data_IF_878653535540
#
_entry.id   IF_878653535540
#
_cell.length_a   1.000
_cell.length_b   1.000
_cell.length_c   1.000
_cell.angle_alpha   90.00
_cell.angle_beta   90.00
_cell.angle_gamma   90.00
#
_symmetry.space_group_name_H-M   'P 1'
#
loop_
_entity.id
_entity.type
_entity.pdbx_description
1 polymer ?
#
# COMPACT_ATOMS: atom_id res chain seq x y z
N UNK A 1 7.56 -27.54 -15.79
CA UNK A 1 7.09 -28.12 -14.46
C UNK A 1 6.40 -27.77 -13.56
N UNK A 2 5.22 -27.64 -12.92
CA UNK A 2 4.61 -27.04 -12.30
C UNK A 2 4.50 -27.66 -10.78
N UNK A 3 4.30 -26.79 -9.74
CA UNK A 3 3.77 -27.16 -8.77
C UNK A 3 1.69 -27.01 -8.57
N UNK A 4 1.14 -27.77 -8.04
CA UNK A 4 -0.13 -27.44 -7.67
C UNK A 4 -0.74 -27.50 -6.41
N UNK A 5 -0.96 -26.07 -5.86
CA UNK A 5 -1.95 -26.05 -4.40
C UNK A 5 -3.45 -26.59 -4.60
N UNK A 6 -4.16 -27.06 -4.03
CA UNK A 6 -5.65 -26.82 -3.75
C UNK A 6 -5.78 -27.11 -2.09
N UNK A 7 -7.24 -26.57 -2.29
CA UNK A 7 -7.39 -25.79 -0.95
C UNK A 7 -9.07 -26.04 -1.00
N UNK A 8 -9.52 -26.23 0.38
CA UNK A 8 -11.00 -25.54 0.71
C UNK A 8 -11.11 -23.73 0.79
N UNK A 9 -11.38 -23.25 -0.27
CA UNK A 9 -11.13 -21.68 -0.35
C UNK A 9 -12.29 -21.30 0.42
N UNK A 10 -12.74 -20.18 0.52
CA UNK A 10 -14.34 -19.99 1.26
C UNK A 10 -15.59 -20.38 0.87
N UNK A 11 -15.41 -21.83 0.75
CA UNK A 11 -16.98 -22.72 1.01
C UNK A 11 -17.83 -22.46 1.97
N UNK A 12 -17.58 -21.57 3.04
CA UNK A 12 -17.75 -20.72 4.07
C UNK A 12 -18.35 -21.36 5.19
N UNK A 13 -19.71 -22.02 4.81
CA UNK A 13 -21.15 -22.07 5.24
C UNK A 13 -20.71 -22.82 6.75
N UNK A 14 -19.78 -23.77 6.91
CA UNK A 14 -19.68 -24.56 8.16
C UNK A 14 -18.22 -24.45 9.24
N UNK A 15 -17.45 -23.77 8.80
CA UNK A 15 -16.47 -23.72 9.36
C UNK A 15 -17.17 -22.53 10.91
N UNK A 16 -17.43 -21.94 10.96
CA UNK A 16 -18.21 -21.55 12.25
C UNK A 16 -18.90 -22.75 13.24
N UNK A 17 -19.30 -23.63 12.95
CA UNK A 17 -19.65 -25.11 13.78
C UNK A 17 -18.38 -25.65 14.85
N UNK A 18 -17.06 -25.12 14.27
CA UNK A 18 -15.93 -25.45 15.38
C UNK A 18 -15.94 -24.75 16.25
N UNK A 19 -16.49 -23.60 16.27
CA UNK A 19 -16.78 -22.42 17.44
C UNK A 19 -18.02 -22.67 17.88
N UNK A 20 -18.91 -23.56 17.77
CA UNK A 20 -20.27 -23.73 18.04
C UNK A 20 -20.48 -24.41 19.96
N UNK A 21 -20.78 -23.76 20.90
CA UNK A 21 -21.56 -24.36 22.19
C UNK A 21 -21.87 -25.53 22.05
N UNK A 22 -22.40 -26.21 20.78
CA UNK A 22 -22.45 -27.31 20.64
C UNK A 22 -21.63 -28.57 20.46
N UNK A 23 -21.48 -29.20 20.93
CA UNK A 23 -20.51 -30.75 20.77
C UNK A 23 -21.06 -31.23 19.47
N UNK A 24 -22.18 -31.38 19.50
CA UNK A 24 -22.63 -31.59 18.39
C UNK A 24 -22.67 -31.34 16.62
N UNK A 25 -22.70 -30.40 16.73
CA UNK A 25 -22.13 -29.21 15.39
C UNK A 25 -20.85 -29.42 15.49
N UNK A 26 -19.86 -29.29 16.49
CA UNK A 26 -18.57 -29.11 16.75
C UNK A 26 -17.76 -30.90 15.94
N UNK A 27 -18.38 -31.53 16.55
CA UNK A 27 -18.46 -33.37 16.18
C UNK A 27 -18.51 -33.93 14.93
N UNK A 28 -19.96 -33.10 14.02
CA UNK A 28 -20.45 -32.64 12.86
C UNK A 28 -19.23 -32.09 11.92
N UNK A 29 -18.99 -30.95 12.12
CA UNK A 29 -17.67 -30.38 11.36
C UNK A 29 -16.31 -31.18 11.20
N UNK A 30 -15.86 -31.98 12.60
CA UNK A 30 -15.06 -32.71 12.19
C UNK A 30 -15.38 -33.90 11.15
N UNK A 31 -16.81 -34.26 11.05
CA UNK A 31 -17.00 -35.46 10.49
C UNK A 31 -17.05 -35.30 8.51
N UNK A 32 -17.53 -33.99 8.26
CA UNK A 32 -17.81 -33.06 7.36
C UNK A 32 -16.12 -32.66 6.79
N UNK A 33 -15.59 -32.44 7.42
CA UNK A 33 -13.53 -32.04 6.94
C UNK A 33 -13.00 -33.33 6.99
N UNK A 34 -13.20 -34.34 7.99
CA UNK A 34 -12.52 -35.84 7.07
C UNK A 34 -12.96 -36.44 5.88
N UNK A 35 -14.40 -36.11 6.26
CA UNK A 35 -15.27 -36.84 4.92
C UNK A 35 -14.61 -36.30 3.72
N UNK A 36 -14.10 -35.13 3.63
CA UNK A 36 -14.09 -34.14 2.68
C UNK A 36 -12.49 -34.36 1.95
N UNK A 37 -11.76 -34.14 3.27
CA UNK A 37 -10.03 -34.43 2.60
C UNK A 37 -10.13 -35.99 2.49
N UNK A 38 -10.76 -36.87 3.26
CA UNK A 38 -10.59 -38.20 2.59
C UNK A 38 -10.79 -38.49 1.20
N UNK A 39 -12.24 -37.95 0.93
CA UNK A 39 -12.64 -37.75 -0.83
C UNK A 39 -11.08 -37.61 -1.60
N UNK A 40 -11.05 -36.06 -1.26
CA UNK A 40 -9.81 -35.37 -2.17
C UNK A 40 -8.21 -36.44 -2.28
N UNK A 41 -8.07 -36.52 -1.00
CA UNK A 41 -7.04 -37.76 -0.90
C UNK A 41 -6.97 -38.94 -1.91
N UNK A 42 -7.96 -39.10 -1.28
CA UNK A 42 -8.19 -40.77 -2.30
C UNK A 42 -8.07 -40.81 -3.35
N UNK A 43 -9.13 -39.47 -4.24
CA UNK A 43 -9.06 -39.14 -5.55
C UNK A 43 -7.66 -38.79 -6.21
N UNK A 44 -6.70 -38.10 -5.42
CA UNK A 44 -5.17 -37.93 -5.58
C UNK A 44 -4.35 -38.87 -5.62
N UNK A 45 -4.33 -39.68 -4.69
CA UNK A 45 -3.35 -40.70 -4.27
C UNK A 45 -2.38 -41.43 -4.98
N UNK A 46 -2.73 -41.11 -6.28
CA UNK A 46 -1.76 -41.78 -7.25
C UNK A 46 -0.96 -40.40 -8.23
N UNK A 47 -1.06 -39.25 -7.81
CA UNK A 47 -0.96 -37.79 -8.72
C UNK A 47 0.69 -37.65 -7.78
N UNK A 48 1.73 -36.96 -8.54
CA UNK A 48 2.94 -37.26 -7.82
C UNK A 48 2.87 -35.60 -6.73
N UNK A 49 3.95 -35.83 -5.77
CA UNK A 49 4.54 -34.84 -4.75
C UNK A 49 4.16 -33.71 -5.22
N UNK A 50 3.98 -33.39 -6.65
CA UNK A 50 4.22 -32.07 -6.88
C UNK A 50 2.73 -31.39 -7.10
N UNK A 51 1.47 -31.93 -6.65
CA UNK A 51 0.14 -31.60 -6.25
C UNK A 51 0.14 -31.54 -4.52
N UNK A 52 -0.38 -29.95 -3.92
CA UNK A 52 0.42 -30.38 -2.75
C UNK A 52 -1.43 -29.93 -2.35
N UNK A 53 -1.48 -30.33 -0.93
CA UNK A 53 -3.22 -30.09 -0.49
C UNK A 53 -2.92 -29.15 0.53
N UNK A 54 -2.98 -28.30 0.73
CA UNK A 54 -3.65 -27.40 2.02
C UNK A 54 -4.93 -27.14 2.61
N UNK A 55 -4.93 -27.49 3.99
CA UNK A 55 -5.69 -27.40 4.78
C UNK A 55 -6.89 -26.81 4.89
N UNK A 56 -6.65 -25.51 4.87
CA UNK A 56 -7.72 -24.25 4.79
C UNK A 56 -6.97 -23.27 4.52
N UNK A 57 -8.05 -22.58 4.51
CA UNK A 57 -7.79 -20.70 3.97
C UNK A 57 -7.79 -20.04 4.70
N UNK A 58 -8.23 -18.51 5.20
CA UNK A 58 -8.35 -17.86 6.08
C UNK A 58 -9.21 -18.49 7.20
N UNK A 59 -9.98 -19.45 7.05
CA UNK A 59 -11.28 -19.66 8.05
C UNK A 59 -10.67 -20.13 9.37
N UNK A 60 -9.42 -20.25 9.66
CA UNK A 60 -8.92 -21.30 10.73
C UNK A 60 -8.22 -20.15 11.97
N UNK A 61 -9.04 -19.79 12.53
CA UNK A 61 -8.74 -18.87 13.95
C UNK A 61 -10.00 -18.15 13.84
N UNK A 62 -10.00 -16.30 13.90
CA UNK A 62 -11.30 -15.72 14.88
C UNK A 62 -12.72 -16.08 13.80
N UNK A 63 -12.59 -16.92 12.78
CA UNK A 63 -14.19 -17.16 11.94
C UNK A 63 -14.83 -18.80 12.28
N UNK A 64 -13.59 -19.35 13.35
CA UNK A 64 -14.40 -20.62 14.01
C UNK A 64 -15.53 -19.57 14.83
N UNK A 65 -15.51 -18.23 15.38
CA UNK A 65 -16.74 -18.06 15.77
C UNK A 65 -18.09 -17.67 15.04
N UNK A 66 -18.08 -17.48 13.59
CA UNK A 66 -18.96 -17.38 12.62
C UNK A 66 -19.76 -17.72 12.91
N UNK A 67 -21.42 -16.42 12.68
CA UNK A 67 -22.31 -17.42 13.20
C UNK A 67 -23.09 -17.29 11.58
N UNK A 68 -22.46 -17.01 10.71
CA UNK A 68 -23.09 -17.50 9.19
C UNK A 68 -24.18 -18.43 9.19
N UNK A 69 -23.11 -19.34 9.76
CA UNK A 69 -24.04 -20.72 9.67
C UNK A 69 -24.23 -21.62 10.46
N UNK A 70 -24.33 -20.99 11.50
CA UNK A 70 -24.42 -21.49 12.88
C UNK A 70 -25.22 -20.94 13.98
N UNK A 71 -26.47 -21.53 13.90
CA UNK A 71 -27.41 -20.26 14.25
C UNK A 71 -27.43 -20.69 16.12
N UNK A 72 -25.97 -21.12 16.49
CA UNK A 72 -25.54 -20.41 17.65
C UNK A 72 -24.14 -20.24 17.54
N UNK A 73 -24.24 -18.95 17.99
CA UNK A 73 -22.78 -18.39 18.06
C UNK A 73 -21.41 -19.02 18.37
N UNK A 74 -20.42 -18.87 17.84
CA UNK A 74 -19.10 -19.39 18.53
C UNK A 74 -18.74 -18.18 19.95
N UNK A 75 -18.10 -19.37 20.73
CA UNK A 75 -17.88 -18.49 22.07
C UNK A 75 -16.50 -18.82 22.48
N UNK A 76 -15.46 -19.38 21.55
CA UNK A 76 -14.35 -19.48 21.56
C UNK A 76 -13.92 -18.43 22.29
N UNK A 77 -13.02 -18.42 23.47
CA UNK A 77 -11.58 -17.41 23.56
C UNK A 77 -10.74 -17.35 22.41
N UNK A 78 -9.81 -16.46 22.42
CA UNK A 78 -8.83 -16.18 21.12
C UNK A 78 -7.95 -17.75 21.86
N UNK A 79 -7.79 -17.67 22.63
CA UNK A 79 -6.78 -18.99 23.43
C UNK A 79 -7.51 -20.25 22.56
N UNK A 80 -8.53 -20.48 23.03
CA UNK A 80 -9.61 -21.87 22.40
C UNK A 80 -10.08 -22.02 21.25
N UNK A 81 -9.37 -20.83 20.55
CA UNK A 81 -10.00 -20.81 18.29
C UNK A 81 -8.24 -21.09 18.20
N UNK A 82 -7.17 -20.75 18.46
CA UNK A 82 -5.84 -21.32 18.89
C UNK A 82 -5.62 -23.07 18.76
N UNK A 83 -6.12 -23.59 19.52
CA UNK A 83 -6.32 -24.88 20.12
C UNK A 83 -7.09 -25.30 18.71
N UNK A 84 -8.07 -24.82 18.84
CA UNK A 84 -9.33 -25.76 17.94
C UNK A 84 -8.45 -25.18 16.09
N UNK A 85 -7.84 -24.39 15.95
CA UNK A 85 -6.82 -24.38 15.28
C UNK A 85 -5.95 -25.08 14.70
N UNK A 86 -5.02 -25.72 15.90
CA UNK A 86 -4.45 -26.50 15.83
C UNK A 86 -4.31 -27.95 15.72
N UNK A 87 -6.08 -28.16 16.51
CA UNK A 87 -6.49 -29.64 16.09
C UNK A 87 -6.93 -29.81 15.00
N UNK A 88 -7.58 -29.13 14.45
CA UNK A 88 -7.86 -28.95 13.00
C UNK A 88 -6.95 -29.00 11.57
N UNK A 89 -5.70 -28.32 12.08
CA UNK A 89 -4.54 -28.75 11.47
C UNK A 89 -3.73 -30.22 11.63
N UNK A 90 -3.68 -30.62 12.66
CA UNK A 90 -3.73 -32.07 13.35
C UNK A 90 -4.19 -32.99 12.50
N UNK A 91 -5.87 -32.74 12.58
CA UNK A 91 -6.83 -33.40 12.08
C UNK A 91 -6.58 -34.44 10.29
N UNK A 92 -6.46 -32.97 9.87
CA UNK A 92 -6.18 -32.57 8.29
C UNK A 92 -4.87 -33.72 7.88
N UNK A 93 -3.82 -33.34 8.50
CA UNK A 93 -2.49 -34.00 8.36
C UNK A 93 -3.01 -35.39 8.44
N UNK A 94 -3.50 -36.02 9.78
CA UNK A 94 -3.89 -37.34 10.22
C UNK A 94 -5.00 -38.03 8.96
N UNK A 95 -5.84 -37.53 8.64
CA UNK A 95 -6.84 -37.76 7.54
C UNK A 95 -6.13 -38.06 6.27
N UNK A 96 -5.50 -36.98 5.67
CA UNK A 96 -4.70 -37.79 4.11
C UNK A 96 -3.59 -38.36 4.54
N UNK A 97 -2.87 -38.20 5.58
CA UNK A 97 -1.60 -39.80 5.46
C UNK A 97 -2.62 -40.92 5.72
N UNK A 98 -3.60 -41.26 6.56
CA UNK A 98 -4.80 -42.85 6.55
C UNK A 98 -5.01 -43.22 5.21
N UNK A 99 -5.17 -42.09 4.29
CA UNK A 99 -5.28 -42.82 2.53
C UNK A 99 -4.09 -43.59 2.00
N UNK A 100 -3.00 -42.96 2.53
CA UNK A 100 -2.16 -44.48 1.74
C UNK A 100 -1.50 -43.68 0.65
N UNK A 101 -0.91 -44.94 0.21
CA UNK A 101 -0.64 -44.02 -1.12
C UNK A 101 0.91 -43.49 -1.78
N UNK A 102 0.55 -42.45 -2.50
CA UNK A 102 1.56 -40.71 -2.47
C UNK A 102 1.21 -39.83 -1.51
N UNK A 103 0.17 -39.77 -0.88
CA UNK A 103 -0.49 -39.08 0.15
C UNK A 103 0.39 -39.40 1.62
N UNK A 104 1.06 -40.80 1.70
CA UNK A 104 1.98 -41.09 2.72
C UNK A 104 3.48 -40.07 2.60
N UNK A 105 3.33 -39.24 2.14
CA UNK A 105 5.09 -38.51 1.59
C UNK A 105 4.26 -37.38 0.79
N UNK A 106 3.38 -36.96 0.26
CA UNK A 106 2.87 -35.08 0.05
C UNK A 106 3.32 -34.51 0.60
N UNK A 107 3.63 -33.22 0.48
CA UNK A 107 3.73 -31.98 0.86
C UNK A 107 2.65 -31.52 0.94
N UNK A 108 2.32 -31.60 2.57
CA UNK A 108 0.91 -31.20 3.48
C UNK A 108 1.32 -29.44 3.70
N UNK A 109 0.35 -28.39 3.24
CA UNK A 109 0.42 -27.06 3.71
C UNK A 109 -0.14 -26.57 4.40
N UNK A 110 -0.01 -26.66 5.62
CA UNK A 110 -0.70 -26.03 7.02
C UNK A 110 -1.39 -24.32 7.16
N UNK A 111 -2.11 -24.26 7.01
CA UNK A 111 -2.54 -23.09 6.96
C UNK A 111 -2.19 -22.21 8.62
N UNK A 112 -2.05 -21.38 8.54
CA UNK A 112 -1.45 -20.25 10.03
C UNK A 112 -3.06 -19.39 10.66
N UNK A 113 -2.87 -19.41 11.65
CA UNK A 113 -3.84 -18.66 12.40
C UNK A 113 -4.05 -17.26 11.50
N UNK A 114 -5.50 -17.88 10.96
CA UNK A 114 -5.99 -16.70 10.00
C UNK A 114 -5.29 -16.65 8.76
N UNK A 115 -4.51 -17.25 8.51
CA UNK A 115 -3.15 -17.12 7.63
C UNK A 115 -2.34 -16.16 8.08
N UNK A 116 -2.62 -15.18 9.08
CA UNK A 116 -1.77 -14.10 9.36
C UNK A 116 -0.65 -14.36 9.77
N UNK A 117 0.49 -13.73 9.19
CA UNK A 117 2.11 -13.80 9.57
C UNK A 117 2.28 -13.11 10.71
N UNK A 118 1.29 -12.20 11.72
CA UNK A 118 1.70 -12.00 13.05
C UNK A 118 1.16 -12.58 13.63
N UNK A 119 -0.10 -12.96 13.72
CA UNK A 119 -0.99 -14.09 14.43
C UNK A 119 -0.30 -16.03 14.49
N UNK A 120 -0.11 -15.98 13.30
CA UNK A 120 0.83 -17.38 13.21
C UNK A 120 2.00 -17.29 14.29
N UNK A 121 2.86 -16.24 14.16
CA UNK A 121 4.28 -16.03 14.96
C UNK A 121 3.39 -16.18 16.51
N UNK A 122 2.38 -16.42 17.05
CA UNK A 122 1.69 -16.83 18.24
C UNK A 122 2.81 -18.12 18.71
N UNK A 123 3.04 -17.77 19.98
CA UNK A 123 3.14 -19.24 20.79
C UNK A 123 2.05 -20.21 20.89
N UNK A 124 0.74 -19.66 20.67
CA UNK A 124 -0.55 -20.19 20.81
C UNK A 124 -0.53 -21.22 19.28
N UNK A 125 0.45 -21.25 18.46
CA UNK A 125 -0.06 -21.59 17.21
C UNK A 125 1.07 -22.66 17.66
N UNK A 126 1.05 -23.80 16.93
CA UNK A 126 1.70 -25.17 16.42
C UNK A 126 1.39 -25.51 15.36
N UNK A 127 2.54 -26.26 14.79
CA UNK A 127 2.97 -27.13 13.61
C UNK A 127 1.89 -28.18 14.31
N UNK A 128 1.10 -29.35 13.47
CA UNK A 128 1.22 -30.84 13.92
C UNK A 128 1.81 -31.52 13.54
N UNK A 129 1.80 -32.71 14.42
CA UNK A 129 3.05 -34.08 13.96
C UNK A 129 2.68 -34.67 12.63
N UNK A 130 3.77 -35.23 12.44
CA UNK A 130 3.79 -36.01 10.75
C UNK A 130 4.40 -37.27 11.16
N UNK A 131 4.06 -38.45 10.52
CA UNK A 131 5.01 -39.59 10.09
C UNK A 131 5.47 -39.23 8.84
N UNK A 132 5.41 -38.28 8.21
CA UNK A 132 6.42 -37.89 6.87
C UNK A 132 7.56 -37.14 7.42
N UNK A 133 8.80 -37.50 7.56
CA UNK A 133 9.59 -36.77 7.60
C UNK A 133 9.77 -35.40 6.42
N UNK A 134 10.13 -34.33 7.00
CA UNK A 134 10.11 -32.75 6.40
C UNK A 134 8.99 -32.86 5.14
N UNK A 135 7.98 -33.32 5.59
CA UNK A 135 6.71 -33.30 4.17
C UNK A 135 5.62 -31.90 5.20
N UNK A 136 5.69 -31.14 5.90
CA UNK A 136 4.73 -30.29 6.31
C UNK A 136 5.52 -28.79 5.84
N UNK A 137 4.47 -28.14 5.20
CA UNK A 137 4.97 -26.88 4.67
C UNK A 137 4.09 -25.89 5.71
N UNK A 138 3.83 -24.74 5.45
CA UNK A 138 3.44 -23.66 6.79
C UNK A 138 2.52 -22.50 5.67
N UNK A 139 1.89 -22.09 5.50
CA UNK A 139 1.23 -21.04 4.69
C UNK A 139 0.53 -19.57 5.60
N UNK A 140 1.15 -18.90 5.12
CA UNK A 140 0.32 -17.20 5.84
C UNK A 140 0.47 -16.76 4.82
N UNK A 141 -0.62 -15.39 4.74
CA UNK A 141 -0.68 -14.27 3.91
C UNK A 141 0.04 -13.35 3.89
N UNK A 142 -0.20 -12.12 3.18
CA UNK A 142 0.83 -10.92 3.63
C UNK A 142 -0.49 -9.98 3.05
N UNK A 143 -0.76 -9.40 3.58
CA UNK A 143 -1.65 -7.91 3.40
C UNK A 143 -1.45 -7.03 4.10
N UNK A 144 -0.05 -6.55 4.59
CA UNK A 144 0.18 -5.80 5.86
C UNK A 144 0.74 -4.57 5.30
N UNK A 145 0.28 -3.27 5.34
CA UNK A 145 -0.67 -3.01 6.27
C UNK A 145 -1.85 -2.75 5.45
N UNK A 146 -2.91 -3.54 5.71
CA UNK A 146 -4.70 -3.54 5.49
C UNK A 146 -4.96 -2.50 5.05
N UNK A 147 -4.63 -1.74 5.45
CA UNK A 147 -5.17 0.19 4.84
C UNK A 147 -4.14 0.44 3.53
N UNK A 148 -3.29 -0.44 3.30
CA UNK A 148 -2.63 0.20 2.13
C UNK A 148 -2.66 -1.32 1.30
N UNK A 149 -2.83 -2.40 1.20
CA UNK A 149 -2.91 -3.46 0.61
C UNK A 149 -4.37 -3.84 0.21
N UNK A 150 -5.50 -3.15 1.76
CA UNK A 150 -7.21 -3.13 0.61
C UNK A 150 -7.32 -2.36 -0.27
N UNK A 151 -8.63 -2.32 -1.22
CA UNK A 151 -9.28 -1.41 -1.28
C UNK A 151 -9.68 0.19 -1.38
N UNK A 152 -9.65 0.26 0.38
CA UNK A 152 -9.56 1.27 1.08
C UNK A 152 -8.74 2.11 1.92
N UNK A 153 -8.33 3.31 2.25
CA UNK A 153 -7.47 3.23 3.08
C UNK A 153 -5.93 3.98 2.31
N UNK A 154 -5.40 4.15 2.87
CA UNK A 154 -4.06 4.91 2.14
C UNK A 154 -4.09 4.35 0.96
N UNK A 155 -2.90 5.70 -0.57
CA UNK A 155 -2.74 5.30 -1.55
C UNK A 155 -1.42 4.83 -1.86
N UNK A 156 0.04 5.24 -0.96
CA UNK A 156 0.98 5.06 -0.90
C UNK A 156 1.74 3.89 0.11
N UNK A 157 2.80 3.87 -0.14
CA UNK A 157 3.89 2.81 0.49
C UNK A 157 4.98 3.03 -0.28
N UNK A 158 5.87 3.18 1.07
CA UNK A 158 7.50 2.89 0.54
C UNK A 158 8.74 3.94 1.64
N UNK A 159 7.53 4.36 2.94
CA UNK A 159 8.47 4.95 3.88
C UNK A 159 9.70 3.96 4.08
N UNK A 160 10.61 4.66 5.21
CA UNK A 160 11.19 3.43 6.22
C UNK A 160 10.78 2.78 6.82
N UNK A 161 9.20 3.20 8.21
CA UNK A 161 8.37 2.35 8.51
C UNK A 161 7.96 1.47 7.87
N UNK A 162 7.29 1.52 6.80
CA UNK A 162 6.85 0.31 6.01
C UNK A 162 7.74 -0.95 5.31
N UNK A 163 9.58 -0.69 5.04
CA UNK A 163 10.17 -1.68 4.93
C UNK A 163 10.94 -2.32 5.90
N UNK A 164 10.61 -0.96 7.29
CA UNK A 164 10.89 -1.64 8.66
C UNK A 164 9.96 -3.29 8.72
N UNK A 165 8.84 -2.64 8.45
CA UNK A 165 7.87 -3.28 9.29
C UNK A 165 7.58 -4.68 8.49
N UNK A 166 7.76 -4.91 7.03
CA UNK A 166 7.73 -6.14 6.19
C UNK A 166 8.68 -6.94 6.83
N UNK A 167 10.11 -6.24 7.05
CA UNK A 167 11.10 -6.59 6.82
C UNK A 167 10.98 -7.53 8.28
N UNK A 168 10.79 -6.73 9.44
CA UNK A 168 10.06 -7.46 10.67
C UNK A 168 9.77 -8.98 10.55
N UNK A 169 8.09 -8.68 9.86
CA UNK A 169 7.46 -9.38 9.99
C UNK A 169 8.06 -10.75 9.19
N UNK A 170 8.50 -10.43 7.99
CA UNK A 170 9.26 -11.90 7.02
C UNK A 170 10.03 -12.20 8.02
N UNK A 171 10.99 -11.70 9.11
CA UNK A 171 11.90 -12.34 9.61
C UNK A 171 11.69 -13.33 10.54
N UNK A 172 10.60 -12.40 11.43
CA UNK A 172 10.12 -13.20 12.42
C UNK A 172 9.39 -14.73 12.09
N UNK A 173 9.01 -14.86 10.67
CA UNK A 173 8.78 -16.38 10.14
C UNK A 173 9.89 -17.14 10.08
N UNK A 174 11.20 -17.01 10.36
CA UNK A 174 12.73 -17.71 10.11
C UNK A 174 12.24 -18.37 11.34
N UNK A 175 11.62 -18.53 12.41
CA UNK A 175 11.52 -19.30 13.51
C UNK A 175 10.92 -20.71 13.07
N UNK A 176 10.12 -20.65 12.27
CA UNK A 176 9.64 -22.11 11.61
C UNK A 176 10.69 -22.43 10.55
N UNK A 177 10.96 -21.47 9.84
CA UNK A 177 12.64 -22.46 8.56
C UNK A 177 13.59 -23.04 9.61
N UNK A 178 13.53 -22.27 10.65
CA UNK A 178 14.84 -22.78 11.10
C UNK A 178 14.65 -24.14 12.25
N UNK A 179 13.00 -24.64 12.11
CA UNK A 179 12.87 -25.56 12.75
C UNK A 179 12.78 -27.15 11.34
N UNK A 180 12.91 -26.35 10.19
CA UNK A 180 12.76 -27.51 9.03
C UNK A 180 11.97 -27.37 8.32
N UNK A 181 10.69 -26.60 8.34
CA UNK A 181 9.15 -25.85 7.76
C UNK A 181 9.95 -25.57 6.66
N UNK A 182 9.53 -25.58 5.62
CA UNK A 182 9.41 -24.55 4.54
C UNK A 182 7.64 -23.84 4.43
N UNK A 183 8.12 -22.09 4.04
CA UNK A 183 7.50 -21.64 4.57
C UNK A 183 6.61 -20.88 3.26
N UNK A 184 5.81 -21.08 2.51
CA UNK A 184 4.91 -20.64 1.48
C UNK A 184 3.91 -19.00 2.33
N UNK A 185 3.86 -18.16 1.31
CA UNK A 185 3.56 -17.23 1.36
C UNK A 185 2.31 -17.39 -0.16
N UNK A 186 1.42 -17.83 0.81
CA UNK A 186 -0.28 -18.19 -0.01
C UNK A 186 -0.67 -17.09 -1.09
N UNK A 187 -1.03 -16.04 -0.43
CA UNK A 187 -0.95 -14.80 -1.16
C UNK A 187 -0.14 -13.75 -0.61
N UNK A 188 -0.02 -12.62 -1.70
CA UNK A 188 -0.11 -11.60 -1.43
C UNK A 188 -0.08 -10.46 -2.69
N UNK A 189 -0.68 -9.36 -2.12
CA UNK A 189 -1.13 -8.35 -3.24
C UNK A 189 -1.60 -7.07 -2.40
N UNK A 190 -1.51 -5.85 -3.31
CA UNK A 190 -2.11 -4.57 -3.50
C UNK A 190 -2.97 -4.72 -3.93
N UNK A 191 -4.70 -4.73 -3.54
CA UNK A 191 -5.55 -5.12 -4.32
C UNK A 191 -6.57 -3.20 -4.85
N UNK A 192 -6.75 -3.29 -6.21
CA UNK A 192 -7.08 -2.14 -7.30
C UNK A 192 -8.31 -1.89 -7.32
N UNK A 193 -9.13 -3.09 -7.29
CA UNK A 193 -10.80 -3.31 -7.58
C UNK A 193 -10.88 -3.17 -9.10
N UNK A 194 -9.90 -3.18 -9.83
CA UNK A 194 -10.07 -3.23 -11.25
C UNK A 194 -9.50 -1.67 -11.90
N UNK A 195 -8.78 -0.92 -10.81
CA UNK A 195 -8.29 0.08 -10.92
C UNK A 195 -7.13 0.26 -11.37
N UNK A 196 -6.08 1.38 -11.40
CA UNK A 196 -4.52 1.74 -11.17
C UNK A 196 -4.20 0.99 -9.93
N UNK A 197 -2.71 0.62 -9.70
CA UNK A 197 -2.31 0.22 -8.67
C UNK A 197 -1.61 1.13 -8.20
N UNK A 198 -1.82 1.22 -7.03
CA UNK A 198 -1.48 2.09 -5.14
C UNK A 198 -0.08 2.52 -5.95
N UNK A 199 0.50 3.88 -5.59
CA UNK A 199 1.62 4.41 -5.42
C UNK A 199 2.33 3.39 -4.40
N UNK A 200 3.51 3.10 -5.14
CA UNK A 200 4.78 2.08 -4.34
C UNK A 200 4.15 0.58 -4.36
N UNK A 201 3.55 0.31 -5.00
CA UNK A 201 3.09 -1.01 -5.50
C UNK A 201 4.17 -1.93 -5.91
N UNK A 202 4.81 -1.63 -6.82
CA UNK A 202 6.04 -1.91 -7.26
C UNK A 202 6.80 -2.38 -6.18
N UNK A 203 7.31 -0.90 -5.71
CA UNK A 203 8.57 -0.94 -4.04
C UNK A 203 7.58 -2.13 -2.92
N UNK A 204 6.46 -1.93 -2.51
CA UNK A 204 6.13 -3.29 -1.74
C UNK A 204 5.99 -4.69 -2.40
N UNK A 205 5.93 -4.91 -3.54
CA UNK A 205 6.08 -6.25 -4.03
C UNK A 205 7.84 -6.75 -4.21
N UNK A 206 8.18 -5.84 -5.27
CA UNK A 206 10.18 -5.84 -4.55
C UNK A 206 10.75 -6.23 -3.99
N UNK A 207 10.46 -5.13 -2.60
CA UNK A 207 10.55 -5.92 -1.19
C UNK A 207 10.61 -7.43 -0.54
N UNK A 208 8.72 -7.29 -0.61
CA UNK A 208 8.46 -8.89 -0.20
C UNK A 208 9.15 -9.86 -1.01
N UNK A 209 9.55 -9.61 -2.22
CA UNK A 209 9.83 -10.78 -3.14
C UNK A 209 11.77 -10.98 -2.21
N UNK A 210 12.64 -10.34 -2.71
CA UNK A 210 13.56 -9.83 -1.89
C UNK A 210 13.76 -10.13 -0.22
N UNK A 211 12.45 -10.52 0.18
CA UNK A 211 12.62 -11.34 1.76
C UNK A 211 12.50 -12.41 1.90
N UNK A 212 11.38 -13.08 0.41
CA UNK A 212 11.41 -14.13 0.21
C UNK A 212 12.72 -15.09 -0.44
N UNK A 213 13.15 -14.49 -0.81
CA UNK A 213 14.61 -14.44 -1.28
C UNK A 213 15.55 -14.74 -0.57
N UNK A 214 15.62 -13.88 0.44
CA UNK A 214 16.31 -13.82 1.40
C UNK A 214 16.40 -14.78 2.62
N UNK A 215 15.35 -15.16 3.38
CA UNK A 215 14.90 -15.97 3.91
C UNK A 215 14.69 -17.72 3.26
N UNK A 216 14.37 -17.73 1.57
CA UNK A 216 13.85 -19.02 0.95
C UNK A 216 12.53 -19.24 1.11
N UNK A 217 11.68 -18.36 1.55
CA UNK A 217 10.42 -18.79 1.08
C UNK A 217 9.34 -18.62 -0.11
N UNK A 218 8.34 -19.14 -0.48
CA UNK A 218 7.76 -19.55 -2.00
C UNK A 218 6.54 -18.25 -2.05
N UNK A 219 6.34 -17.40 -2.67
CA UNK A 219 5.58 -16.48 -2.82
C UNK A 219 4.53 -16.74 -3.84
N UNK A 220 3.24 -16.37 -3.51
CA UNK A 220 2.35 -16.61 -4.48
C UNK A 220 1.67 -15.41 -4.34
N UNK A 221 1.42 -14.83 -5.79
CA UNK A 221 0.74 -13.57 -6.59
C UNK A 221 -1.19 -13.64 -5.86
N UNK A 222 -1.72 -13.09 -5.27
CA UNK A 222 -2.98 -13.24 -5.46
C UNK A 222 -3.28 -11.95 -6.69
N UNK A 223 -3.81 -13.02 -7.64
CA UNK A 223 -4.07 -12.32 -9.19
C UNK A 223 -5.72 -12.62 -9.06
N UNK A 224 -6.76 -11.94 -8.72
CA UNK A 224 -7.90 -11.59 -9.22
C UNK A 224 -8.32 -10.40 -10.62
N UNK A 225 -7.08 -10.83 -11.64
CA UNK A 225 -7.16 -10.24 -12.82
C UNK A 225 -6.43 -8.43 -12.48
N UNK A 226 -5.87 -8.52 -11.54
CA UNK A 226 -5.58 -7.11 -11.01
C UNK A 226 -4.17 -6.67 -12.01
N UNK A 227 -3.20 -8.10 -11.70
CA UNK A 227 -1.76 -8.19 -11.92
C UNK A 227 -1.67 -8.29 -13.30
N UNK A 228 -2.21 -9.80 -13.92
CA UNK A 228 -2.30 -10.19 -15.20
C UNK A 228 -3.59 -10.53 -16.01
N UNK A 229 -3.96 -9.93 -17.36
CA UNK A 229 -4.39 -9.80 -17.95
C UNK A 229 -4.41 -11.42 -18.88
N UNK A 230 -5.56 -12.06 -18.69
CA UNK A 230 -5.84 -13.06 -19.09
C UNK A 230 -6.32 -12.98 -20.50
N UNK A 231 -6.85 -12.05 -21.40
CA UNK A 231 -7.51 -11.74 -22.70
C UNK A 231 -6.07 -11.26 -23.71
N UNK A 232 -5.06 -10.63 -22.91
CA UNK A 232 -3.90 -10.00 -23.79
C UNK A 232 -2.74 -10.89 -23.16
N UNK A 233 -2.82 -11.74 -22.13
CA UNK A 233 -1.64 -12.82 -21.67
C UNK A 233 -0.54 -12.44 -21.28
N UNK A 234 -0.95 -11.05 -20.70
CA UNK A 234 0.64 -10.13 -20.02
C UNK A 234 0.47 -9.31 -18.49
N UNK A 235 1.24 -9.10 -18.01
CA UNK A 235 1.38 -7.70 -16.97
C UNK A 235 0.43 -6.80 -17.53
N UNK A 236 -0.49 -6.00 -16.70
CA UNK A 236 -1.03 -5.03 -16.87
C UNK A 236 -0.19 -3.90 -16.62
N UNK A 237 0.91 -4.16 -15.92
CA UNK A 237 1.80 -2.95 -15.22
C UNK A 237 3.28 -3.40 -15.86
N UNK A 238 4.01 -2.66 -16.44
CA UNK A 238 5.64 -2.82 -17.00
C UNK A 238 6.40 -2.65 -15.83
N UNK A 239 6.56 -2.29 -15.22
CA UNK A 239 7.39 -2.21 -13.76
C UNK A 239 7.41 -3.63 -13.11
N UNK A 240 6.05 -3.86 -12.42
CA UNK A 240 5.80 -5.18 -11.52
C UNK A 240 6.41 -5.97 -12.70
N UNK A 241 5.97 -6.02 -14.04
CA UNK A 241 6.02 -7.46 -15.26
C UNK A 241 7.93 -7.45 -14.97
N UNK A 242 8.75 -6.51 -14.91
CA UNK A 242 10.05 -6.44 -15.10
C UNK A 242 10.20 -6.82 -13.59
N UNK A 243 9.95 -6.42 -12.41
CA UNK A 243 10.36 -7.54 -11.19
C UNK A 243 10.18 -9.41 -10.98
N UNK A 244 9.08 -9.23 -11.53
CA UNK A 244 9.23 -11.07 -11.95
C UNK A 244 10.03 -11.82 -13.36
N UNK A 245 10.27 -10.79 -13.93
CA UNK A 245 11.36 -11.37 -15.28
C UNK A 245 12.37 -11.58 -14.93
N UNK A 246 13.57 -10.44 -14.13
CA UNK A 246 14.47 -10.18 -13.35
C UNK A 246 14.72 -11.54 -12.45
N UNK A 247 13.29 -12.20 -11.91
CA UNK A 247 13.58 -12.93 -11.12
C UNK A 247 13.33 -14.12 -11.52
N UNK A 248 13.33 -14.42 -12.80
CA UNK A 248 12.92 -15.90 -13.80
C UNK A 248 14.20 -16.55 -13.78
N UNK A 249 14.15 -17.55 -13.35
CA UNK A 249 15.01 -19.12 -13.27
C UNK A 249 15.58 -19.49 -14.59
N UNK A 250 15.30 -18.86 -15.59
CA UNK A 250 16.05 -18.95 -16.69
C UNK A 250 17.16 -18.03 -16.65
N UNK A 251 17.74 -16.72 -16.10
CA UNK A 251 18.56 -16.13 -15.64
C UNK A 251 19.46 -16.29 -15.07
N UNK A 252 19.42 -17.79 -14.84
CA UNK A 252 20.38 -18.88 -14.24
C UNK A 252 21.79 -17.82 -13.82
N UNK A 253 21.74 -17.26 -12.13
CA UNK A 253 23.03 -16.98 -11.60
C UNK A 253 24.11 -17.72 -11.39
N UNK A 254 25.06 -18.01 -11.33
CA UNK A 254 26.18 -18.77 -10.99
C UNK A 254 26.62 -18.92 -9.03
N UNK A 255 25.65 -18.54 -8.90
CA UNK A 255 25.48 -17.99 -7.40
C UNK A 255 24.93 -19.52 -6.83
N UNK A 256 25.45 -19.74 -5.36
CA UNK A 256 25.01 -20.97 -4.63
C UNK A 256 23.54 -20.05 -4.10
N UNK A 257 22.88 -21.20 -3.44
CA UNK A 257 21.73 -20.47 -2.96
C UNK A 257 22.14 -19.71 -1.24
N UNK A 258 23.05 -20.17 -0.55
CA UNK A 258 23.46 -19.30 0.33
C UNK A 258 23.95 -17.64 -0.26
N UNK A 259 24.87 -17.73 -1.24
CA UNK A 259 25.12 -16.18 -1.88
C UNK A 259 23.71 -15.44 -2.29
N UNK A 260 22.86 -16.20 -2.73
CA UNK A 260 21.75 -15.42 -3.37
C UNK A 260 21.06 -14.60 -2.50
N UNK A 261 20.43 -15.90 -0.81
CA UNK A 261 20.32 -15.74 0.25
C UNK A 261 21.19 -14.09 0.61
N UNK A 262 22.51 -14.54 0.94
CA UNK A 262 23.65 -13.19 1.12
C UNK A 262 23.15 -12.00 0.82
N UNK A 263 23.02 -12.24 -0.90
CA UNK A 263 22.83 -10.89 -2.05
C UNK A 263 21.35 -10.44 -1.67
N UNK A 264 20.68 -11.31 -1.47
CA UNK A 264 18.86 -10.58 -0.69
C UNK A 264 19.11 -9.90 0.48
N UNK A 265 19.89 -10.26 1.27
CA UNK A 265 20.24 -9.64 2.69
C UNK A 265 20.39 -8.18 2.62
N UNK A 266 21.55 -8.16 1.81
CA UNK A 266 22.20 -6.90 1.49
C UNK A 266 21.14 -6.24 0.49
N UNK A 267 20.74 -6.39 -0.11
CA UNK A 267 19.58 -5.41 -1.32
C UNK A 267 18.66 -5.04 0.02
N UNK A 268 18.02 -5.85 1.06
CA UNK A 268 17.42 -5.50 2.03
C UNK A 268 17.81 -4.33 2.83
N UNK A 269 18.88 -4.21 2.88
CA UNK A 269 19.67 -3.61 4.29
C UNK A 269 19.70 -2.30 2.87
N UNK A 270 20.42 -2.35 2.31
CA UNK A 270 20.59 -1.20 1.43
C UNK A 270 19.28 -0.56 0.68
N UNK A 271 18.21 -0.80 0.67
CA UNK A 271 16.60 -0.43 0.50
C UNK A 271 16.17 0.24 1.47
N UNK A 272 16.09 -0.48 2.81
CA UNK A 272 15.84 0.11 4.15
C UNK A 272 16.70 1.56 4.41
N UNK A 273 17.78 1.34 3.80
CA UNK A 273 18.79 2.77 4.38
C UNK A 273 19.18 3.48 3.28
N UNK A 274 18.12 3.41 1.99
CA UNK A 274 17.66 4.54 1.06
C UNK A 274 16.73 4.97 1.00
N UNK A 275 15.56 4.04 2.01
CA UNK A 275 14.33 4.63 1.78
C UNK A 275 13.56 5.70 2.92
N UNK A 276 13.17 6.88 2.43
CA UNK A 276 12.92 7.90 2.99
C UNK A 276 12.12 7.83 4.12
N UNK A 277 11.88 9.06 4.77
CA UNK A 277 11.30 9.18 6.31
C UNK A 277 9.75 8.99 5.82
N UNK A 278 9.47 10.05 4.97
CA UNK A 278 8.35 10.11 4.49
C UNK A 278 8.05 10.09 2.70
N UNK A 279 6.89 9.75 1.86
CA UNK A 279 6.85 10.11 0.76
C UNK A 279 6.82 11.55 0.66
N UNK A 280 7.60 11.99 -0.53
CA UNK A 280 7.22 12.87 -1.36
C UNK A 280 6.49 12.45 -2.39
N UNK A 281 5.58 13.33 -3.15
CA UNK A 281 5.79 13.26 -4.63
C UNK A 281 6.39 13.24 -5.23
N UNK A 282 7.06 12.33 -5.46
CA UNK A 282 7.71 11.73 -6.91
C UNK A 282 7.78 12.91 -8.23
N UNK A 283 5.99 13.12 -8.35
CA UNK A 283 6.54 13.88 -9.63
C UNK A 283 6.26 15.44 -9.80
N UNK A 284 6.46 15.97 -8.17
CA UNK A 284 6.47 17.49 -7.80
C UNK A 284 7.80 18.05 -7.68
N UNK A 285 8.32 18.60 -8.40
CA UNK A 285 9.75 18.96 -7.80
C UNK A 285 9.96 19.50 -6.56
N UNK A 286 10.65 19.40 -5.97
CA UNK A 286 10.95 19.91 -4.75
C UNK A 286 12.40 20.92 -4.81
N UNK A 287 12.08 21.60 -3.68
CA UNK A 287 13.19 22.93 -3.69
C UNK A 287 14.30 22.39 -3.15
N UNK A 288 15.48 22.67 -3.15
CA UNK A 288 16.65 22.47 -2.63
C UNK A 288 17.11 23.70 -2.23
N UNK A 289 18.70 23.89 -2.01
CA UNK A 289 19.35 25.32 -1.39
C UNK A 289 19.41 26.50 -2.78
N UNK A 290 19.47 25.84 -4.27
CA UNK A 290 19.91 26.17 -5.29
C UNK A 290 19.17 26.04 -6.52
N UNK A 291 17.42 25.65 -6.02
CA UNK A 291 16.28 25.68 -6.78
C UNK A 291 15.34 26.32 -6.06
N UNK A 292 14.55 27.17 -7.03
CA UNK A 292 13.38 27.38 -7.05
C UNK A 292 12.12 26.80 -7.03
N UNK A 293 11.11 26.43 -6.49
CA UNK A 293 10.01 25.87 -6.83
C UNK A 293 8.48 26.50 -6.57
N UNK A 294 7.47 26.36 -7.54
CA UNK A 294 6.67 26.91 -7.48
C UNK A 294 5.24 25.65 -7.00
N UNK A 295 4.32 26.21 -6.42
CA UNK A 295 3.27 25.45 -5.96
C UNK A 295 1.90 26.57 -5.30
N UNK A 296 1.17 25.67 -5.63
CA UNK A 296 -0.26 25.78 -4.97
C UNK A 296 -0.67 25.59 -3.41
N UNK A 297 -0.90 26.59 -2.62
CA UNK A 297 -0.85 26.07 -1.24
C UNK A 297 -2.71 25.87 -0.85
N UNK A 298 -3.44 25.24 -0.87
CA UNK A 298 -4.69 24.92 -0.22
C UNK A 298 -5.60 23.86 0.60
N UNK A 299 -6.42 25.09 1.31
CA UNK A 299 -7.18 24.73 2.11
C UNK A 299 -8.62 25.05 1.69
N UNK A 300 -9.40 23.46 1.98
CA UNK A 300 -10.85 23.52 1.45
C UNK A 300 -11.40 24.66 2.67
N UNK A 301 -13.05 25.10 2.71
CA UNK A 301 -13.85 26.04 2.83
C UNK A 301 -13.96 25.44 4.64
N UNK A 302 -14.52 24.01 4.54
CA UNK A 302 -14.96 23.15 5.89
C UNK A 302 -13.17 22.62 6.37
N UNK A 303 -12.11 22.83 5.54
CA UNK A 303 -10.88 22.01 6.10
C UNK A 303 -10.62 20.70 6.45
N UNK A 304 -11.66 20.26 5.00
CA UNK A 304 -11.34 18.58 4.76
C UNK A 304 -9.95 18.60 3.81
N UNK A 305 -9.98 19.06 3.11
CA UNK A 305 -9.16 18.80 2.19
C UNK A 305 -8.01 20.03 2.07
N UNK A 306 -7.00 19.39 1.70
CA UNK A 306 -5.94 20.72 2.14
C UNK A 306 -4.45 20.47 1.32
N UNK A 307 -3.65 20.99 0.73
CA UNK A 307 -2.40 20.80 0.29
C UNK A 307 -1.17 22.04 0.27
N UNK A 308 -0.22 21.35 1.20
CA UNK A 308 0.88 22.64 1.52
C UNK A 308 2.10 21.77 1.55
N UNK A 309 2.78 21.99 0.52
CA UNK A 309 4.19 21.84 0.53
C UNK A 309 5.27 22.62 0.70
N UNK A 310 6.13 22.29 0.94
CA UNK A 310 7.79 23.38 1.57
C UNK A 310 7.64 22.99 3.23
N UNK A 311 8.80 23.54 3.99
CA UNK A 311 9.28 23.60 5.25
C UNK A 311 8.55 24.91 5.36
N UNK A 312 8.58 26.06 4.99
CA UNK A 312 8.35 27.49 4.93
C UNK A 312 6.85 27.63 6.07
N UNK A 313 5.97 26.87 5.60
CA UNK A 313 4.80 26.24 6.36
C UNK A 313 4.16 25.49 6.76
N UNK A 314 4.04 25.56 8.33
CA UNK A 314 4.16 24.15 9.02
C UNK A 314 2.58 24.61 10.01
N UNK A 315 2.26 23.56 10.03
CA UNK A 315 2.08 22.60 9.59
C UNK A 315 2.33 21.65 7.86
N UNK A 316 2.81 21.19 7.49
CA UNK A 316 2.96 20.76 6.26
C UNK A 316 2.50 19.84 6.52
N UNK A 317 1.07 19.70 5.54
CA UNK A 317 -0.15 18.87 5.39
C UNK A 317 -0.46 19.02 3.76
N UNK A 318 -1.02 17.23 3.71
CA UNK A 318 -1.20 17.12 2.39
C UNK A 318 -2.35 16.21 2.56
N UNK A 319 -3.73 16.09 2.70
CA UNK A 319 -4.65 15.36 2.02
C UNK A 319 -4.60 14.12 1.10
N UNK A 320 -4.83 12.91 1.13
CA UNK A 320 -4.32 12.00 0.02
C UNK A 320 -5.48 11.88 -0.93
N UNK A 321 -4.36 11.42 -2.20
CA UNK A 321 -5.24 11.62 -2.97
C UNK A 321 -5.26 13.13 -4.08
N UNK A 322 -4.62 14.07 -3.20
CA UNK A 322 -4.11 15.14 -4.25
C UNK A 322 -3.06 14.98 -5.04
N UNK A 323 -2.91 15.51 -6.21
CA UNK A 323 -1.97 15.14 -7.14
C UNK A 323 -1.56 16.79 -7.52
N UNK A 324 -0.05 17.49 -7.47
CA UNK A 324 0.20 18.34 -7.74
C UNK A 324 1.26 18.09 -8.86
N UNK A 325 1.13 19.48 -9.59
CA UNK A 325 1.91 19.83 -11.01
C UNK A 325 2.76 21.21 -10.26
N UNK A 326 4.22 21.17 -9.72
CA UNK A 326 4.94 22.04 -9.14
C UNK A 326 5.76 22.33 -10.62
N UNK A 327 6.60 23.82 -10.63
CA UNK A 327 7.03 24.03 -11.50
C UNK A 327 8.46 24.61 -10.90
N UNK A 328 9.74 24.01 -11.67
CA UNK A 328 10.44 24.51 -11.36
C UNK A 328 10.75 26.29 -11.77
N UNK A 329 11.75 26.75 -11.43
CA UNK A 329 11.85 28.05 -11.48
C UNK A 329 13.26 28.36 -11.74
N UNK A 330 13.29 28.84 -13.15
CA UNK A 330 15.30 28.53 -13.91
C UNK A 330 15.43 30.30 -14.34
N UNK A 331 14.27 31.11 -14.03
CA UNK A 331 14.55 32.68 -13.92
C UNK A 331 13.45 33.41 -14.37
N UNK A 332 13.35 34.35 -15.54
CA UNK A 332 12.30 34.83 -15.77
C UNK A 332 11.67 34.60 -16.68
N UNK A 333 9.80 33.89 -16.61
CA UNK A 333 9.49 33.08 -17.75
C UNK A 333 7.63 33.33 -17.30
N UNK A 334 7.08 32.42 -17.80
CA UNK A 334 5.58 32.54 -17.26
C UNK A 334 5.87 30.64 -17.35
N UNK A 335 5.35 30.45 -16.19
CA UNK A 335 4.97 28.83 -15.45
C UNK A 335 3.93 28.78 -15.39
N UNK A 336 3.20 27.64 -15.04
CA UNK A 336 1.98 26.69 -14.64
C UNK A 336 2.33 25.90 -13.40
N UNK A 337 1.45 25.85 -12.61
CA UNK A 337 1.12 25.04 -11.58
C UNK A 337 0.12 24.39 -11.69
N UNK A 338 -0.53 23.38 -10.95
CA UNK A 338 -1.89 22.57 -10.29
C UNK A 338 -1.75 22.24 -9.24
N UNK A 339 -3.07 21.56 -9.41
CA UNK A 339 -3.61 20.87 -8.29
C UNK A 339 -4.87 19.99 -8.90
N UNK A 340 -4.77 18.86 -8.84
CA UNK A 340 -5.89 17.48 -9.15
C UNK A 340 -6.65 17.22 -8.00
N UNK A 341 -7.65 17.55 -7.29
CA UNK A 341 -8.13 17.04 -5.95
C UNK A 341 -9.83 16.55 -6.60
N UNK A 342 -9.73 15.33 -7.76
CA UNK A 342 -10.86 14.66 -8.24
C UNK A 342 -11.09 13.71 -7.28
N UNK A 343 -10.39 13.13 -6.27
CA UNK A 343 -10.32 11.93 -5.82
C UNK A 343 -11.26 12.70 -4.75
N UNK A 344 -10.69 13.69 -3.89
CA UNK A 344 -11.26 14.52 -2.81
C UNK A 344 -12.56 14.99 -3.17
N UNK A 345 -13.15 15.77 -1.79
CA UNK A 345 -14.38 16.29 -1.74
C UNK A 345 -14.03 17.97 -1.67
N UNK A 346 -13.41 17.81 -2.22
CA UNK A 346 -12.76 19.73 -1.83
C UNK A 346 -13.54 20.48 -2.29
N UNK A 347 -13.82 21.17 -1.46
CA UNK A 347 -15.55 22.56 -1.59
C UNK A 347 -15.36 23.58 -0.65
N UNK A 348 -15.41 25.22 -2.04
CA UNK A 348 -14.66 26.20 -1.66
C UNK A 348 -13.36 26.24 -1.61
N UNK A 349 -13.10 27.48 -0.74
CA UNK A 349 -11.56 27.95 -0.99
C UNK A 349 -11.74 28.98 0.88
N UNK A 350 -11.07 28.13 1.83
CA UNK A 350 -10.55 29.22 2.73
C UNK A 350 -9.43 29.47 2.82
N UNK A 351 -8.77 29.05 2.27
CA UNK A 351 -7.06 29.46 2.07
C UNK A 351 -6.55 28.81 0.48
N UNK A 352 -6.01 30.31 -0.17
CA UNK A 352 -5.53 29.46 -1.14
C UNK A 352 -4.34 30.41 -1.50
N UNK A 353 -2.85 30.05 -1.95
CA UNK A 353 -1.72 30.95 -2.71
C UNK A 353 -0.95 30.42 -3.24
N UNK A 354 -0.33 30.85 -3.92
CA UNK A 354 1.39 30.49 -4.90
C UNK A 354 2.32 30.69 -3.84
N UNK A 355 3.01 29.74 -3.97
CA UNK A 355 4.43 29.94 -2.96
C UNK A 355 5.48 29.67 -4.34
N UNK A 356 6.54 30.31 -3.97
CA UNK A 356 7.86 29.85 -5.11
C UNK A 356 8.67 29.67 -3.71
N UNK A 357 9.36 28.56 -3.01
CA UNK A 357 10.61 28.20 -2.25
C UNK A 357 11.47 28.54 -2.91
N UNK A 358 12.55 29.39 -2.07
CA UNK A 358 13.60 30.02 -2.46
C UNK A 358 13.39 31.21 -3.58
N UNK A 359 12.28 31.43 -3.59
CA UNK A 359 12.11 32.59 -4.74
C UNK A 359 12.68 34.26 -4.40
N UNK A 360 12.52 34.72 -3.36
CA UNK A 360 12.78 35.67 -2.61
C UNK A 360 14.74 35.76 -2.51
N UNK A 361 15.14 34.56 -2.00
CA UNK A 361 16.86 34.24 -2.27
C UNK A 361 17.16 34.40 -3.73
N UNK A 362 16.79 33.25 -4.46
CA UNK A 362 17.39 33.21 -6.36
C UNK A 362 17.15 34.32 -6.73
N UNK A 363 16.14 35.09 -6.85
CA UNK A 363 15.25 35.73 -7.40
C UNK A 363 14.60 37.28 -6.71
N UNK A 364 15.84 37.93 -6.00
CA UNK A 364 14.92 38.67 -5.19
C UNK A 364 14.60 40.19 -5.56
N UNK A 365 12.78 40.74 -5.46
CA UNK A 365 12.77 41.71 -6.22
C UNK A 365 12.13 41.17 -6.93
N UNK A 366 11.52 39.92 -7.40
CA UNK A 366 10.78 39.64 -8.62
C UNK A 366 9.39 39.55 -8.00
N UNK A 367 8.63 40.12 -9.00
CA UNK A 367 7.37 39.55 -8.69
C UNK A 367 6.79 38.56 -9.82
N UNK A 368 5.49 38.26 -9.12
CA UNK A 368 4.52 37.35 -9.77
C UNK A 368 3.50 38.23 -9.89
N UNK A 369 3.25 38.21 -11.68
CA UNK A 369 1.57 38.38 -12.70
C UNK A 369 0.87 37.50 -12.57
N UNK A 370 0.33 37.35 -12.33
CA UNK A 370 -0.54 36.13 -12.37
C UNK A 370 -1.72 36.72 -13.87
N UNK A 371 -1.53 35.36 -14.51
CA UNK A 371 -2.08 35.50 -16.09
C UNK A 371 -3.62 34.77 -16.57
N UNK A 372 -3.22 33.89 -15.38
CA UNK A 372 -4.66 32.90 -16.00
C UNK A 372 -4.87 32.08 -14.41
N UNK A 373 -6.06 32.08 -14.12
CA UNK A 373 -6.71 31.23 -13.08
C UNK A 373 -7.64 30.09 -13.43
N UNK A 374 -7.77 28.95 -13.69
CA UNK A 374 -8.81 27.52 -13.77
C UNK A 374 -9.11 27.06 -12.60
N UNK A 375 -10.49 26.96 -12.27
CA UNK A 375 -11.35 26.06 -11.61
C UNK A 375 -11.84 25.06 -12.87
N UNK A 376 -11.74 23.85 -11.96
CA UNK A 376 -12.36 22.86 -12.76
C UNK A 376 -12.34 22.95 -14.66
N UNK A 377 -11.34 23.35 -14.94
CA UNK A 377 -10.78 23.62 -16.44
C UNK A 377 -11.18 24.65 -16.78
N UNK A 378 -12.06 25.41 -16.14
CA UNK A 378 -12.86 27.24 -16.47
C UNK A 378 -12.15 28.12 -16.05
N UNK A 379 -11.64 29.06 -16.82
CA UNK A 379 -11.32 30.77 -16.10
C UNK A 379 -11.72 31.08 -15.09
N UNK A 380 -11.39 31.87 -14.01
CA UNK A 380 -12.18 32.27 -13.25
C UNK A 380 -11.39 34.07 -13.12
N UNK A 381 -12.07 34.77 -12.88
CA UNK A 381 -12.57 36.07 -13.18
C UNK A 381 -11.81 36.46 -11.44
N UNK A 382 -10.66 37.51 -11.47
CA UNK A 382 -9.92 37.58 -9.78
C UNK A 382 -11.18 39.25 -9.57
N UNK A 383 -11.24 39.38 -8.70
CA UNK A 383 -11.84 40.35 -8.00
C UNK A 383 -11.30 41.57 -7.57
N UNK A 384 -9.84 41.44 -7.62
CA UNK A 384 -8.79 42.29 -6.94
C UNK A 384 -7.66 42.04 -7.82
N UNK A 385 -6.65 43.00 -7.77
CA UNK A 385 -5.12 42.74 -8.49
C UNK A 385 -4.21 41.63 -7.42
N UNK A 386 -4.05 40.57 -7.11
CA UNK A 386 -2.87 40.00 -6.71
C UNK A 386 -1.83 40.41 -5.89
N UNK A 387 -1.12 40.70 -5.04
CA UNK A 387 0.11 40.82 -4.62
C UNK A 387 1.36 40.21 -4.30
N UNK A 388 2.35 40.44 -4.70
CA UNK A 388 3.35 39.77 -4.47
C UNK A 388 4.27 40.21 -3.14
N UNK A 389 4.64 39.07 -1.86
CA UNK A 389 4.96 39.44 -1.05
C UNK A 389 6.36 38.35 -0.66
N UNK A 390 6.94 37.98 0.53
CA UNK A 390 8.02 37.35 1.05
C UNK A 390 7.97 37.45 2.40
N UNK A 391 8.66 36.10 3.02
CA UNK A 391 8.15 35.33 4.33
C UNK A 391 9.91 35.69 4.60
N UNK A 392 10.31 35.32 6.15
CA UNK A 392 11.40 35.27 6.48
C UNK A 392 12.61 34.24 6.03
N UNK A 393 11.71 32.93 5.34
CA UNK A 393 12.62 32.30 4.46
C UNK A 393 12.57 32.62 3.62
N UNK A 394 12.56 33.60 2.65
CA UNK A 394 12.77 34.08 1.70
C UNK A 394 12.13 33.07 0.44
N UNK A 395 10.67 33.06 0.57
CA UNK A 395 9.89 32.05 0.00
C UNK A 395 9.34 33.78 -0.41
N UNK A 396 8.83 33.76 -2.37
CA UNK A 396 7.87 34.42 -2.33
C UNK A 396 6.81 33.96 -2.75
N UNK A 397 5.55 34.78 -2.40
CA UNK A 397 4.06 34.47 -2.06
C UNK A 397 3.22 35.39 -2.85
N UNK A 398 1.90 34.52 -3.44
CA UNK A 398 0.89 35.69 -3.91
C UNK A 398 -0.28 35.03 -3.24
N UNK A 399 -1.00 35.46 -2.38
CA UNK A 399 -2.66 35.11 -1.87
C UNK A 399 -3.40 35.37 -2.94
N UNK A 400 -4.32 33.95 -3.02
CA UNK A 400 -5.64 34.09 -3.88
C UNK A 400 -6.74 33.92 -2.88
N UNK A 401 -6.71 33.49 -1.82
CA UNK A 401 -8.00 33.97 -0.71
C UNK A 401 -7.07 33.21 0.55
N UNK A 402 -7.32 34.56 1.17
CA UNK A 402 -6.71 34.72 3.14
C UNK A 402 -7.92 35.25 3.33
N UNK A 403 -8.45 34.95 4.14
CA UNK A 403 -9.28 35.33 5.43
C UNK A 403 -8.66 35.67 6.46
N UNK A 404 -7.75 35.47 6.57
CA UNK A 404 -7.20 36.03 8.11
C UNK A 404 -5.95 37.28 8.19
N UNK A 405 -5.99 37.89 6.81
CA UNK A 405 -5.08 38.68 6.48
C UNK A 405 -6.60 40.36 5.66
N UNK A 406 -6.49 41.14 6.20
CA UNK A 406 -7.09 42.25 5.77
C UNK A 406 -6.49 43.16 4.39
N UNK A 407 -5.13 43.38 5.05
CA UNK A 407 -4.60 44.53 3.90
C UNK A 407 -2.89 43.92 3.69
N UNK A 408 -2.53 44.32 2.34
CA UNK A 408 -1.50 43.83 1.93
C UNK A 408 0.05 44.58 2.83
N UNK A 409 0.97 43.69 3.03
CA UNK A 409 1.92 43.97 4.15
C UNK A 409 2.92 44.79 3.44
N UNK A 410 3.74 45.79 4.44
CA UNK A 410 4.79 46.26 3.94
C UNK A 410 5.87 45.92 2.99
N UNK A 411 5.74 45.05 2.62
CA UNK A 411 6.83 44.37 1.87
C UNK A 411 6.09 43.85 0.11
N UNK A 412 4.62 43.89 0.01
CA UNK A 412 3.75 43.85 -0.69
C UNK A 412 4.23 44.62 -1.89
N UNK A 413 4.75 44.19 -3.05
CA UNK A 413 4.90 44.17 -4.41
C UNK A 413 4.07 44.19 -5.63
N UNK A 414 3.67 44.71 -6.75
CA UNK A 414 2.75 44.55 -7.92
C UNK A 414 3.58 45.50 -9.39
N UNK A 415 3.10 45.02 -10.28
CA UNK A 415 3.16 45.18 -11.19
C UNK A 415 2.40 46.71 -11.48
N UNK A 416 3.62 47.44 -11.61
CA UNK A 416 3.16 49.21 -11.51
C UNK A 416 2.68 49.54 -10.42
N UNK A 417 2.85 48.97 -9.56
CA UNK A 417 3.30 50.03 -8.37
C UNK A 417 2.13 50.49 -7.40
N UNK A 418 0.88 50.20 -8.00
CA UNK A 418 -0.48 50.92 -7.48
C UNK A 418 -1.00 49.65 -6.31
N UNK A 419 -0.85 49.38 -5.12
CA UNK A 419 -1.36 48.81 -4.25
C UNK A 419 -2.63 48.77 -3.66
N UNK A 420 -2.96 50.22 -4.06
CA UNK A 420 -4.60 50.30 -3.83
C UNK A 420 -5.80 49.32 -4.69
N UNK A 421 -5.06 48.61 -5.85
CA UNK A 421 -6.08 47.61 -6.05
C UNK A 421 -5.70 46.42 -5.76
N UNK A 422 -4.70 45.98 -4.84
CA UNK A 422 -4.46 45.14 -4.51
C UNK A 422 -5.54 44.16 -3.38
N UNK A 423 -5.33 42.81 -3.23
CA UNK A 423 -6.15 42.30 -2.00
C UNK A 423 -5.50 40.86 -1.72
N UNK A 424 -5.65 40.62 -0.45
CA UNK A 424 -5.13 39.19 0.52
C UNK A 424 -6.44 38.17 -0.90
N UNK A 425 -7.49 38.68 -0.44
CA UNK A 425 -8.50 37.49 -1.17
C UNK A 425 -8.72 38.45 -2.67
N UNK A 426 -8.35 37.25 -4.00
CA UNK A 426 -8.78 37.92 -5.28
C UNK A 426 -9.55 36.68 -6.26
N UNK A 427 -10.14 35.51 -5.29
CA UNK A 427 -11.10 34.56 -5.74
C UNK A 427 -12.37 34.45 -4.93
N UNK A 428 -13.68 34.31 -5.28
CA UNK A 428 -14.89 34.32 -4.97
C UNK A 428 -15.36 32.74 -6.17
N UNK A 429 -15.19 32.07 -4.56
CA UNK A 429 -15.20 30.45 -5.33
C UNK A 429 -15.79 29.78 -4.30
N UNK A 430 -16.69 29.21 -4.25
CA UNK A 430 -18.16 28.39 -3.30
C UNK A 430 -18.37 26.97 -3.64
N UNK A 431 -18.02 26.66 -5.17
CA UNK A 431 -18.31 25.55 -5.23
C UNK A 431 -16.79 24.30 -5.10
N UNK A 432 -17.37 22.91 -5.67
CA UNK A 432 -16.75 22.01 -5.50
C UNK A 432 -15.69 22.37 -6.49
N UNK A 433 -14.36 21.65 -6.50
CA UNK A 433 -12.96 22.06 -6.62
C UNK A 433 -12.37 20.95 -7.16
N UNK A 434 -12.52 20.31 -8.02
CA UNK A 434 -11.57 19.28 -8.53
C UNK A 434 -10.18 19.22 -9.03
N UNK A 435 -9.86 20.66 -9.91
CA UNK A 435 -8.83 20.97 -10.50
C UNK A 435 -8.92 22.78 -10.53
N UNK A 436 -7.40 22.79 -9.60
CA UNK A 436 -6.91 24.22 -9.59
C UNK A 436 -5.72 24.37 -10.37
N UNK A 437 -5.93 25.26 -11.78
CA UNK A 437 -4.16 25.76 -12.04
C UNK A 437 -4.15 27.26 -12.58
N UNK A 438 -3.48 27.55 -11.93
CA UNK A 438 -2.53 28.89 -12.30
C UNK A 438 -1.36 29.00 -13.23
N UNK A 439 -1.58 29.92 -14.05
CA UNK A 439 -0.39 30.08 -14.89
C UNK A 439 -0.18 31.85 -14.73
N UNK A 440 1.21 31.69 -14.37
CA UNK A 440 1.70 33.33 -13.91
C UNK A 440 2.97 33.61 -14.45
N UNK A 441 3.33 34.83 -14.79
CA UNK A 441 4.82 35.97 -15.20
C UNK A 441 5.63 35.81 -14.00
N UNK A 442 6.79 35.26 -13.86
CA UNK A 442 7.89 35.75 -12.89
C UNK A 442 8.79 36.14 -13.08
N UNK A 443 8.65 37.71 -13.04
CA UNK A 443 9.80 38.80 -13.65
C UNK A 443 10.47 39.45 -12.62
N UNK A 444 11.63 40.23 -13.28
CA UNK A 444 12.04 41.44 -11.94
C UNK A 444 10.77 42.87 -12.25
N UNK A 445 10.79 43.27 -11.05
CA UNK A 445 10.43 44.64 -10.94
C UNK A 445 10.71 45.98 -11.73
N UNK A 446 9.57 46.12 -12.49
CA UNK A 446 10.05 47.24 -13.91
C UNK A 446 10.57 48.24 -13.26
#
# INVERSE_FOLDING_TARGET
>A
DMYVIINDHWDGSWWGMFGSSKQSDVDKAFEMYKSMWTQIANRYKKYSDRLIFEGANEELGDRLNDTDVCKNSGSLSKAECYEMANKINQTFVDTVRATGGNNEQRFLLIAGYNTDITMTCSNKFQMPTDTAKDKLLLSVHYYTPWDYCGTKGRSDWGTKTDYEEQNRLFKNMTKYSEQGYGIIIGEYAVLTNGGDLKKGTDKFIDNLLDNCDAYGFAPFLWDCSDFFSRSELKMRDETVAKIFDERRRDNQSSMTVEEERAAAVKKLDETLAAAPEKLTDDTAPQADENTAVAWIMYQSADFSVCYSVGDEYDPVSKSDGVIAENAVIDGEGTYTVSLDMSSNNANGIAFSALGIANGEKLYPGYIVTLDEIKINGEAVDTTAEGYTTSDDQLCTRVNLVNQWVSTPPEDARIAGGDLSKASPTILDYAGKINTLEITFTYAPAA
#
